data_IF_086566262110
#
_entry.id   IF_086566262110
#
_cell.length_a   1.000
_cell.length_b   1.000
_cell.length_c   1.000
_cell.angle_alpha   90.00
_cell.angle_beta   90.00
_cell.angle_gamma   90.00
#
_symmetry.space_group_name_H-M   'P 1'
#
loop_
_entity.id
_entity.type
_entity.pdbx_description
1 polymer ?
#
# COMPACT_ATOMS: atom_id res chain seq x y z
N UNK A 1 2.01 -14.51 12.08
CA UNK A 1 1.17 -13.80 12.17
C UNK A 1 1.73 -12.19 11.94
N UNK A 2 1.05 -11.17 10.73
CA UNK A 2 1.90 -9.94 10.63
C UNK A 2 1.24 -9.26 11.49
N UNK A 3 2.64 -8.47 12.40
CA UNK A 3 2.39 -7.47 13.27
C UNK A 3 2.76 -6.06 12.34
N UNK A 4 1.78 -5.13 12.61
CA UNK A 4 2.20 -3.84 12.27
C UNK A 4 3.30 -2.98 12.68
N UNK A 5 3.75 -3.75 13.99
CA UNK A 5 5.42 -2.88 14.44
C UNK A 5 6.57 -3.77 13.74
N UNK A 6 6.31 -4.48 12.33
CA UNK A 6 7.19 -4.95 11.99
C UNK A 6 7.43 -4.10 10.72
N UNK A 7 6.25 -3.24 10.07
CA UNK A 7 6.10 -2.82 8.78
C UNK A 7 6.54 -1.15 9.35
N UNK A 8 6.00 -0.66 10.72
CA UNK A 8 5.78 0.72 10.64
C UNK A 8 7.45 1.48 10.33
N UNK A 9 8.24 0.94 10.96
CA UNK A 9 9.66 1.32 10.33
C UNK A 9 10.03 1.31 8.58
N UNK A 10 9.85 0.74 7.77
CA UNK A 10 9.52 1.07 6.57
C UNK A 10 8.65 2.02 6.11
N UNK A 11 7.51 2.42 6.31
CA UNK A 11 6.24 3.15 6.06
C UNK A 11 6.64 4.53 6.88
N UNK A 12 7.53 4.46 8.06
CA UNK A 12 8.52 6.01 8.19
C UNK A 12 9.30 6.32 7.51
N UNK A 13 9.90 5.93 6.31
CA UNK A 13 11.16 6.03 5.41
C UNK A 13 10.19 7.05 4.61
N UNK A 14 8.85 6.76 4.16
CA UNK A 14 8.59 7.75 3.32
C UNK A 14 7.24 8.48 3.68
N UNK A 15 6.91 8.28 5.12
CA UNK A 15 6.07 9.15 6.11
C UNK A 15 6.37 9.12 7.22
N UNK A 16 7.16 10.14 7.79
CA UNK A 16 7.60 10.08 9.19
C UNK A 16 6.72 10.34 10.36
N UNK A 17 5.12 10.75 9.93
CA UNK A 17 4.31 11.02 10.79
C UNK A 17 3.63 9.24 10.72
N UNK A 18 3.69 8.45 10.39
CA UNK A 18 3.10 7.11 10.54
C UNK A 18 2.43 6.74 11.53
N UNK A 19 1.23 6.68 11.67
CA UNK A 19 0.68 6.03 13.48
C UNK A 19 0.41 4.55 13.00
N UNK A 20 0.68 3.48 14.15
CA UNK A 20 0.62 2.20 14.34
C UNK A 20 -0.80 1.80 13.87
N UNK A 21 -1.72 2.78 14.14
CA UNK A 21 -3.63 2.34 14.20
C UNK A 21 -3.63 2.37 12.70
N UNK A 22 -3.09 3.56 11.90
CA UNK A 22 -3.15 3.35 10.48
C UNK A 22 -2.34 2.20 9.42
N UNK A 23 -1.55 2.23 10.08
CA UNK A 23 -0.46 1.10 9.89
C UNK A 23 -0.81 -0.56 10.29
N UNK A 24 -1.93 -0.78 11.38
CA UNK A 24 -2.43 -1.59 11.52
C UNK A 24 -3.80 -1.97 11.13
N UNK A 25 -4.36 -1.31 10.72
CA UNK A 25 -5.42 -1.33 9.57
C UNK A 25 -5.20 -2.03 8.16
N UNK A 26 -3.71 -1.41 7.94
CA UNK A 26 -3.22 -1.92 6.32
C UNK A 26 -3.20 -3.51 6.36
N UNK A 27 -2.53 -3.54 7.29
CA UNK A 27 -1.70 -5.00 7.53
C UNK A 27 -3.13 -5.83 7.88
N UNK A 28 -4.32 -5.94 7.93
CA UNK A 28 -5.48 -5.85 8.70
C UNK A 28 -6.06 -6.45 7.05
N UNK A 29 -6.17 -5.07 6.58
CA UNK A 29 -6.48 -5.28 5.04
C UNK A 29 -5.74 -6.37 4.20
N UNK A 30 -4.72 -6.72 3.82
CA UNK A 30 -3.06 -7.27 3.79
C UNK A 30 -3.71 -8.67 4.07
N UNK A 31 -3.89 -8.99 5.12
CA UNK A 31 -3.62 -10.13 5.72
C UNK A 31 -3.09 -11.77 5.14
N UNK A 32 -3.62 -12.23 4.64
CA UNK A 32 -3.14 -13.56 4.07
C UNK A 32 -1.81 -13.22 2.80
N UNK A 33 -2.19 -11.97 2.35
CA UNK A 33 -1.13 -11.75 1.65
C UNK A 33 0.30 -11.59 1.97
N UNK A 34 0.44 -10.90 3.21
CA UNK A 34 1.44 -11.29 4.16
C UNK A 34 2.07 -12.35 4.09
N UNK A 35 1.41 -12.87 4.72
CA UNK A 35 2.58 -14.62 4.53
C UNK A 35 3.33 -15.23 3.66
N UNK A 36 3.13 -14.73 2.63
CA UNK A 36 3.85 -14.84 1.25
C UNK A 36 4.69 -14.02 0.71
N UNK A 37 5.95 -14.45 1.00
CA UNK A 37 7.09 -13.40 0.68
C UNK A 37 6.38 -12.41 -0.94
N UNK A 38 6.63 -13.20 -1.69
CA UNK A 38 6.08 -12.30 -3.25
C UNK A 38 5.10 -11.85 -3.16
N UNK A 39 3.96 -12.11 -2.45
CA UNK A 39 2.55 -11.19 -2.40
C UNK A 39 2.58 -10.32 -1.40
N UNK A 40 3.47 -10.59 -0.42
CA UNK A 40 3.79 -9.35 0.51
C UNK A 40 4.61 -7.88 -0.23
N UNK A 41 4.93 -8.61 -1.72
CA UNK A 41 5.54 -6.83 -1.80
C UNK A 41 4.98 -6.72 -3.09
N UNK A 42 5.25 -5.17 -3.61
CA UNK A 42 3.80 -4.82 -4.60
C UNK A 42 5.05 -4.61 -5.94
N UNK A 43 4.83 -5.39 -7.00
CA UNK A 43 5.62 -5.26 -8.58
C UNK A 43 5.04 -3.80 -9.15
N UNK A 44 5.74 -2.75 -9.90
CA UNK A 44 5.21 -1.91 -10.10
C UNK A 44 5.54 -2.38 -11.63
N UNK A 45 6.38 -3.18 -11.83
CA UNK A 45 6.71 -2.85 -13.70
C UNK A 45 5.31 -4.02 -13.74
N UNK A 46 4.60 -4.87 -12.96
CA UNK A 46 4.19 -5.79 -13.48
C UNK A 46 2.18 -5.06 -13.55
N UNK A 47 1.71 -5.43 -14.74
CA UNK A 47 0.80 -4.61 -14.88
C UNK A 47 -0.74 -5.50 -14.52
N UNK A 48 -0.72 -6.59 -14.46
CA UNK A 48 -1.57 -7.84 -13.59
C UNK A 48 -1.17 -7.24 -12.09
N UNK A 49 -0.08 -7.01 -11.43
CA UNK A 49 -0.46 -6.45 -10.10
C UNK A 49 -1.01 -5.01 -9.66
N UNK A 50 -0.67 -4.05 -10.37
CA UNK A 50 -0.80 -2.94 -10.47
C UNK A 50 -2.82 -3.06 -11.08
N UNK A 51 -3.11 -3.50 -11.76
CA UNK A 51 -4.50 -3.60 -11.88
C UNK A 51 -5.23 -4.77 -10.81
N UNK A 52 -4.99 -5.01 -9.84
CA UNK A 52 -5.03 -5.91 -9.05
C UNK A 52 -5.19 -4.61 -7.33
N UNK A 53 -4.20 -4.11 -7.39
CA UNK A 53 -4.37 -2.75 -6.39
C UNK A 53 -5.64 -2.06 -7.12
N UNK A 54 -5.48 -1.50 -7.97
CA UNK A 54 -6.77 -0.43 -8.99
C UNK A 54 -7.81 -0.94 -8.39
N UNK A 55 -8.52 -2.33 -8.52
CA UNK A 55 -9.38 -2.61 -8.51
C UNK A 55 -10.24 -3.09 -7.49
N UNK A 56 -8.85 -3.91 -6.38
CA UNK A 56 -9.19 -3.90 -5.10
C UNK A 56 -9.06 -3.08 -3.90
N UNK A 57 -7.78 -2.96 -3.51
CA UNK A 57 -7.95 -1.59 -2.48
C UNK A 57 -8.37 -0.08 -2.77
N UNK A 58 -7.75 0.49 -4.36
CA UNK A 58 -7.79 1.30 -4.34
C UNK A 58 -9.61 1.84 -5.07
N UNK A 59 -9.93 0.64 -5.48
CA UNK A 59 -11.54 0.87 -5.90
C UNK A 59 -12.26 0.89 -4.64
N UNK A 60 -12.28 -0.73 -3.88
CA UNK A 60 -12.76 -0.73 -2.39
C UNK A 60 -12.85 -0.07 -1.72
N UNK A 61 -11.89 0.73 -1.46
CA UNK A 61 -11.26 1.15 0.42
C UNK A 61 -11.53 2.13 0.04
N UNK A 62 -10.10 2.65 -1.30
CA UNK A 62 -10.22 4.20 -1.15
C UNK A 62 -11.63 4.77 -2.41
N UNK A 63 -12.14 4.27 -2.79
CA UNK A 63 -13.50 4.85 -3.35
C UNK A 63 -12.98 5.53 -5.01
N UNK A 64 -12.32 4.76 -5.57
CA UNK A 64 -11.17 5.33 -6.48
C UNK A 64 -11.69 4.82 -7.91
N UNK A 65 -12.13 5.78 -8.68
CA UNK A 65 -12.48 5.37 -10.49
C UNK A 65 -10.99 4.86 -10.86
N UNK A 66 -11.04 3.78 -11.97
CA UNK A 66 -10.07 3.08 -13.14
C UNK A 66 -8.75 4.23 -12.79
N UNK A 67 -9.29 5.85 -13.20
CA UNK A 67 -8.32 6.67 -13.63
C UNK A 67 -7.78 7.36 -12.62
N UNK A 68 -8.81 7.40 -10.83
CA UNK A 68 -7.55 8.15 -10.37
C UNK A 68 -6.80 7.08 -9.77
N UNK A 69 -7.18 5.72 -9.81
CA UNK A 69 -6.40 4.18 -8.89
C UNK A 69 -5.11 3.94 -9.70
N UNK A 70 -5.23 4.83 -11.12
CA UNK A 70 -3.81 4.35 -12.08
C UNK A 70 -2.70 5.42 -11.69
N UNK A 71 -3.50 6.92 -11.57
CA UNK A 71 -2.35 7.65 -11.35
C UNK A 71 -2.02 7.83 -9.70
N UNK A 72 -2.63 7.46 -8.84
CA UNK A 72 -2.13 7.07 -7.57
C UNK A 72 -1.14 6.34 -7.81
N UNK A 73 -1.53 4.91 -7.91
CA UNK A 73 -0.74 3.97 -8.25
C UNK A 73 0.75 4.04 -8.55
N UNK A 74 0.59 4.87 -10.11
CA UNK A 74 1.87 5.22 -10.70
C UNK A 74 2.81 6.40 -9.86
N UNK A 75 2.13 7.52 -9.29
CA UNK A 75 2.60 8.46 -7.86
C UNK A 75 3.41 7.48 -6.65
N UNK A 76 3.19 6.23 -6.59
CA UNK A 76 3.27 6.05 -5.56
C UNK A 76 5.02 5.03 -5.97
N UNK A 77 4.59 4.28 -6.69
CA UNK A 77 5.56 3.80 -7.73
C UNK A 77 7.01 4.60 -7.97
N UNK A 78 6.61 5.86 -8.14
CA UNK A 78 7.48 6.85 -8.36
C UNK A 78 8.14 6.87 -6.88
N UNK A 79 7.23 7.53 -6.29
CA UNK A 79 7.81 7.28 -4.77
C UNK A 79 8.76 6.52 -4.33
N UNK A 80 8.53 4.89 -4.34
CA UNK A 80 8.96 4.02 -4.14
C UNK A 80 9.57 3.59 -5.03
N UNK A 81 10.79 4.35 -5.98
CA UNK A 81 11.08 3.68 -7.13
C UNK A 81 12.48 3.33 -6.77
N UNK A 82 13.21 4.06 -5.40
CA UNK A 82 14.07 3.01 -5.26
C UNK A 82 14.24 1.88 -4.43
N UNK A 83 13.26 1.48 -4.02
CA UNK A 83 13.39 0.59 -3.16
C UNK A 83 12.58 -0.48 -4.25
N UNK A 84 13.93 -2.06 -4.39
CA UNK A 84 13.52 -2.93 -5.10
C UNK A 84 12.24 -3.68 -5.07
N UNK A 85 12.34 -3.90 -3.78
CA UNK A 85 11.14 -4.80 -3.35
C UNK A 85 10.65 -3.40 -2.27
N UNK A 86 9.45 -3.31 -2.71
CA UNK A 86 8.51 -2.65 -2.24
C UNK A 86 7.35 -3.41 -1.22
N UNK A 87 7.26 -3.13 -0.35
CA UNK A 87 6.76 -3.35 0.39
C UNK A 87 4.94 -3.39 0.88
N UNK A 88 3.98 -4.13 0.60
CA UNK A 88 2.74 -3.56 0.06
C UNK A 88 2.35 -3.39 1.29
N UNK A 89 2.68 -3.24 2.59
CA UNK A 89 2.12 -2.30 3.53
C UNK A 89 2.38 -1.04 3.55
N UNK A 90 4.07 -0.43 2.88
CA UNK A 90 4.12 0.62 2.71
C UNK A 90 3.60 1.19 1.26
N UNK A 91 3.26 0.76 0.44
CA UNK A 91 2.34 0.82 -0.70
C UNK A 91 1.19 1.56 -0.42
N UNK A 92 0.34 0.18 -0.05
CA UNK A 92 -0.89 0.57 0.31
C UNK A 92 -1.31 2.17 1.69
N UNK A 93 -0.17 2.03 2.43
CA UNK A 93 -0.22 2.73 3.12
C UNK A 93 -0.28 4.86 2.59
N UNK A 94 1.04 4.54 1.62
CA UNK A 94 0.80 5.54 0.90
C UNK A 94 -0.11 6.14 -0.05
N UNK A 95 -0.69 5.54 -0.34
CA UNK A 95 -1.97 5.05 -1.17
C UNK A 95 -3.08 5.75 -0.72
N UNK A 96 -3.46 4.87 0.25
CA UNK A 96 -4.49 5.62 1.42
C UNK A 96 -4.10 7.48 1.89
N UNK A 97 -2.93 7.77 2.32
CA UNK A 97 -2.05 8.78 2.87
C UNK A 97 -2.92 9.59 1.59
N UNK A 98 -2.19 9.44 0.54
CA UNK A 98 -2.50 10.10 -0.49
C UNK A 98 -3.58 10.55 -1.19
N UNK A 99 -4.42 9.82 -0.59
CA UNK A 99 -5.73 9.86 -0.77
C UNK A 99 -6.87 11.00 0.30
N UNK A 100 -6.34 10.77 1.04
CA UNK A 100 -7.00 11.67 2.58
C UNK A 100 -7.39 10.80 3.27
N UNK A 101 -7.64 9.35 2.83
CA UNK A 101 -8.41 7.96 3.28
C UNK A 101 -7.99 6.98 4.59
N UNK A 102 -6.67 7.76 5.62
CA UNK A 102 -6.09 6.81 6.48
C UNK A 102 -7.17 6.62 7.44
N UNK A 103 -7.71 7.50 7.80
CA UNK A 103 -9.07 7.46 8.50
C UNK A 103 -10.20 6.39 8.54
N UNK A 104 -10.30 6.40 7.69
CA UNK A 104 -11.67 5.78 6.53
C UNK A 104 -11.22 3.97 6.40
N UNK A 105 -10.12 3.66 6.69
CA UNK A 105 -9.50 2.18 6.42
C UNK A 105 -10.16 1.24 7.48
#
# INVERSE_FOLDING_TARGET
MADPKDYIEDVKRYAADAELDHVKKVVNYCGIALRNRDSSLVSCSDETEKNRVRDGFCAKKLGMDATEASAAIDAVCATMKQDRNKQRVTFYYLLAKNAGKLGSL
#
